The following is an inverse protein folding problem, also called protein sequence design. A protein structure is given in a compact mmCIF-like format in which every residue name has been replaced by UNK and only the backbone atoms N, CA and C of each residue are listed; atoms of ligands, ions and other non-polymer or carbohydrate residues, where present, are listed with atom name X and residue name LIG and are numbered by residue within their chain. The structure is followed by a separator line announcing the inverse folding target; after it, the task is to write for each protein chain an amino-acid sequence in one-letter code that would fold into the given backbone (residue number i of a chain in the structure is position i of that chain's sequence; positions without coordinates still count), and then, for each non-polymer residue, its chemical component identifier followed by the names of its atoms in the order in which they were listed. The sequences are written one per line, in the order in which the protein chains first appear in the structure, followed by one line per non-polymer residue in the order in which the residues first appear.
data_IF_898286950175
#
_entry.id   IF_898286950175
#
_cell.length_a   1.000
_cell.length_b   1.000
_cell.length_c   1.000
_cell.angle_alpha   90.00
_cell.angle_beta   90.00
_cell.angle_gamma   90.00
#
_symmetry.space_group_name_H-M   'P 1'
#
loop_
_entity.id
_entity.type
_entity.pdbx_description
1 polymer ?
#
# COMPACT_ATOMS: atom_id res chain seq x y z
N UNK A 1 36.10 7.41 -2.11
CA UNK A 1 35.13 6.71 -2.68
C UNK A 1 33.78 6.93 -2.08
N UNK A 2 32.51 7.67 -2.38
CA UNK A 2 31.80 7.17 -1.72
C UNK A 2 30.85 6.12 -1.99
N UNK A 3 31.08 4.98 -0.71
CA UNK A 3 30.44 4.12 -0.71
C UNK A 3 28.75 4.13 -1.34
N UNK A 4 28.78 3.61 -2.02
CA UNK A 4 27.25 2.95 -2.75
C UNK A 4 26.10 2.62 -1.74
N UNK A 5 25.05 3.21 -1.62
CA UNK A 5 23.89 2.78 -1.04
C UNK A 5 23.68 1.44 -1.16
N UNK A 6 23.61 0.55 0.43
CA UNK A 6 22.85 -0.63 0.24
C UNK A 6 21.71 -0.62 0.42
N UNK A 7 20.80 0.35 0.44
CA UNK A 7 19.29 0.12 0.69
C UNK A 7 18.71 1.92 0.13
N UNK A 8 17.94 1.48 -0.97
CA UNK A 8 17.11 2.52 -1.33
C UNK A 8 15.59 2.62 -0.74
N UNK A 9 15.11 4.12 -0.27
CA UNK A 9 14.27 4.00 0.23
C UNK A 9 12.96 4.62 -0.63
N UNK A 10 12.32 4.25 -1.15
CA UNK A 10 11.61 4.76 -2.24
C UNK A 10 9.78 5.03 -1.54
N UNK A 11 9.45 6.53 -1.54
CA UNK A 11 8.30 7.10 -1.41
C UNK A 11 7.59 8.04 -2.23
N UNK A 12 6.63 6.88 -2.75
CA UNK A 12 5.67 7.96 -4.11
C UNK A 12 4.78 8.87 -2.52
N UNK A 13 4.84 10.02 -3.56
CA UNK A 13 3.74 11.39 -2.65
C UNK A 13 2.60 11.68 -3.76
N UNK A 14 1.72 12.21 -3.06
CA UNK A 14 0.57 12.91 -3.99
C UNK A 14 0.16 13.89 -2.28
N UNK A 15 0.00 14.70 -2.40
CA UNK A 15 -1.23 15.83 -1.61
C UNK A 15 -0.26 15.42 0.05
N UNK A 16 0.77 15.75 0.53
CA UNK A 16 1.27 15.15 1.92
C UNK A 16 2.26 16.03 1.92
N UNK A 17 1.88 17.24 2.29
CA UNK A 17 2.94 18.39 2.66
C UNK A 17 3.31 18.39 4.08
N UNK A 18 1.97 17.78 4.82
CA UNK A 18 1.97 18.13 6.04
C UNK A 18 2.67 16.68 7.05
N UNK A 19 2.65 15.37 5.98
CA UNK A 19 2.94 14.23 6.71
C UNK A 19 4.75 13.93 6.42
N UNK A 20 5.25 14.14 4.83
CA UNK A 20 6.45 14.06 4.50
C UNK A 20 7.43 15.01 5.36
N UNK A 21 7.22 15.99 6.21
CA UNK A 21 8.54 16.43 6.56
C UNK A 21 8.57 15.46 8.31
N UNK A 22 7.23 14.35 9.07
CA UNK A 22 7.91 13.48 9.85
C UNK A 22 8.19 12.43 9.25
N UNK A 23 7.76 11.55 8.05
CA UNK A 23 8.57 10.57 7.62
C UNK A 23 10.23 10.79 7.67
N UNK A 24 10.51 11.76 6.66
CA UNK A 24 11.83 12.65 6.66
C UNK A 24 12.57 12.35 8.15
N UNK A 25 11.89 12.69 8.77
CA UNK A 25 12.76 13.14 10.51
C UNK A 25 12.84 11.58 11.12
N UNK A 26 11.82 10.55 10.58
CA UNK A 26 11.78 9.27 11.23
C UNK A 26 13.04 8.64 10.63
N UNK A 27 13.72 8.90 9.31
CA UNK A 27 14.36 8.63 9.03
C UNK A 27 15.84 8.98 8.82
N UNK A 28 15.80 10.25 9.48
CA UNK A 28 17.02 10.58 9.86
C UNK A 28 17.32 10.23 11.11
N UNK A 29 16.76 9.22 12.02
CA UNK A 29 16.51 8.76 13.05
C UNK A 29 16.61 7.34 13.06
N UNK A 30 17.15 6.95 12.00
CA UNK A 30 17.63 5.22 11.60
C UNK A 30 18.69 4.91 12.53
N UNK A 31 18.91 3.70 12.90
CA UNK A 31 20.11 3.12 13.41
C UNK A 31 21.17 3.03 12.64
N UNK A 32 20.98 2.72 11.66
CA UNK A 32 22.23 2.08 10.64
C UNK A 32 22.51 3.95 10.10
N UNK A 33 24.05 3.77 9.49
CA UNK A 33 24.80 4.86 9.36
C UNK A 33 24.00 5.47 8.00
N UNK A 34 23.89 6.76 8.23
CA UNK A 34 23.23 7.64 6.44
C UNK A 34 23.86 7.11 5.42
N UNK A 35 24.92 7.02 5.45
CA UNK A 35 25.91 6.70 4.47
C UNK A 35 25.70 5.08 3.23
N UNK A 36 24.86 4.70 4.65
CA UNK A 36 24.38 2.84 4.15
C UNK A 36 22.95 3.09 3.22
N UNK A 37 22.21 4.32 3.05
CA UNK A 37 20.44 4.28 2.42
C UNK A 37 20.64 5.74 2.16
N UNK A 38 20.16 5.57 0.89
CA UNK A 38 19.53 6.90 0.35
C UNK A 38 17.75 6.95 0.24
N UNK A 39 17.45 8.37 0.14
CA UNK A 39 15.41 8.38 0.17
C UNK A 39 15.70 8.91 -1.28
N UNK A 40 14.69 8.01 -2.21
CA UNK A 40 14.21 8.83 -3.12
C UNK A 40 12.51 9.06 -2.85
N UNK A 41 12.42 10.36 -2.98
CA UNK A 41 10.68 10.82 -3.57
C UNK A 41 10.63 11.27 -4.75
N UNK A 42 9.69 10.88 -5.20
CA UNK A 42 8.79 10.74 -6.42
C UNK A 42 7.34 11.19 -5.85
N UNK A 43 7.24 13.00 -6.76
CA UNK A 43 6.07 13.64 -6.19
C UNK A 43 5.71 13.16 -7.66
N UNK A 44 3.89 12.37 -7.54
CA UNK A 44 3.48 12.93 -8.59
C UNK A 44 2.59 13.53 -9.18
N UNK A 45 2.60 15.12 -9.09
CA UNK A 45 1.88 16.00 -9.26
C UNK A 45 1.13 16.83 -7.91
N UNK A 46 1.68 16.67 -7.03
CA UNK A 46 0.36 16.95 -5.92
C UNK A 46 0.27 18.64 -6.03
N UNK A 47 -1.13 18.52 -5.71
CA UNK A 47 -1.48 20.08 -5.60
C UNK A 47 -1.56 20.73 -4.93
N UNK A 48 -1.19 20.62 -3.14
CA UNK A 48 -0.82 21.07 -2.44
C UNK A 48 0.90 21.72 -2.45
N UNK A 49 1.53 22.30 -1.30
CA UNK A 49 2.47 22.76 -1.07
C UNK A 49 3.85 21.33 -0.75
N UNK A 50 3.34 20.68 -1.52
CA UNK A 50 4.10 19.19 -1.26
C UNK A 50 5.59 19.27 -1.90
N UNK A 51 6.02 20.18 -3.18
CA UNK A 51 7.03 20.59 -3.75
C UNK A 51 7.68 21.50 -3.05
N UNK A 52 7.08 22.42 -2.35
CA UNK A 52 7.34 23.58 -1.67
C UNK A 52 8.42 22.87 -0.24
N UNK A 53 7.56 21.87 0.36
CA UNK A 53 8.26 20.93 1.28
C UNK A 53 9.61 20.21 0.99
N UNK A 54 9.70 19.60 -0.20
CA UNK A 54 10.52 18.49 -0.82
C UNK A 54 11.41 19.41 -1.08
N UNK A 55 11.64 20.71 -1.53
CA UNK A 55 12.79 22.08 -2.00
C UNK A 55 13.54 21.59 -0.13
N UNK A 56 12.78 22.06 0.67
CA UNK A 56 13.04 22.73 2.23
C UNK A 56 13.90 21.46 2.83
N UNK A 57 13.20 20.08 2.19
CA UNK A 57 14.04 19.05 2.85
C UNK A 57 15.42 19.21 1.71
N UNK A 58 15.12 18.99 0.75
CA UNK A 58 16.54 19.02 -0.05
C UNK A 58 17.81 20.23 0.61
N UNK A 59 17.44 20.97 0.65
CA UNK A 59 18.45 22.08 1.82
C UNK A 59 19.11 21.54 2.90
N UNK A 60 17.95 21.18 3.98
CA UNK A 60 18.13 20.57 5.38
C UNK A 60 18.51 19.63 5.81
N UNK A 61 17.90 18.10 5.09
CA UNK A 61 18.21 17.17 5.84
C UNK A 61 19.94 16.54 5.41
N UNK A 62 20.55 16.09 6.69
CA UNK A 62 21.62 15.11 6.22
C UNK A 62 21.41 13.82 5.34
N UNK A 63 20.52 13.51 4.80
CA UNK A 63 20.42 12.04 4.14
C UNK A 63 20.61 12.03 3.04
N UNK A 64 21.37 11.28 2.30
CA UNK A 64 21.52 11.38 0.69
C UNK A 64 19.80 11.22 0.55
N UNK A 65 19.19 12.27 0.02
CA UNK A 65 17.87 12.97 -0.08
C UNK A 65 18.06 13.13 -2.20
N UNK A 66 17.05 12.77 -2.58
CA UNK A 66 16.85 12.61 -4.22
C UNK A 66 15.03 12.94 -4.11
N UNK A 67 14.80 13.72 -4.82
CA UNK A 67 13.26 13.90 -5.53
C UNK A 67 12.85 14.18 -6.72
N UNK A 68 12.22 13.93 -7.29
CA UNK A 68 11.34 13.83 -8.73
C UNK A 68 10.08 14.39 -8.76
N UNK A 69 9.70 15.34 -9.66
CA UNK A 69 8.06 15.34 -9.75
C UNK A 69 8.00 14.97 -11.35
N UNK A 70 6.28 14.84 -11.40
CA UNK A 70 5.96 14.11 -12.74
C UNK A 70 4.14 14.86 -12.96
N UNK A 71 3.85 14.74 -13.65
CA UNK A 71 2.33 14.56 -14.26
C UNK A 71 1.72 13.20 -13.19
N UNK A 72 0.38 13.57 -12.62
CA UNK A 72 -0.23 12.83 -12.16
C UNK A 72 -0.61 11.55 -12.56
N UNK A 73 -0.01 9.99 -12.94
CA UNK A 73 0.39 8.94 -13.22
C UNK A 73 -0.66 7.63 -12.34
N UNK A 74 -0.57 7.91 -11.19
CA UNK A 74 -1.07 6.80 -9.84
C UNK A 74 0.14 6.14 -9.71
N UNK A 75 -0.43 5.60 -8.45
CA UNK A 75 1.06 5.05 -7.24
C UNK A 75 1.78 4.43 -7.82
N UNK A 76 1.39 3.75 -9.00
CA UNK A 76 2.06 2.51 -9.36
C UNK A 76 2.93 2.95 -10.75
N UNK A 77 2.96 4.06 -11.24
CA UNK A 77 4.01 4.64 -12.11
C UNK A 77 4.87 5.14 -11.50
N UNK A 78 4.87 6.26 -10.14
CA UNK A 78 5.34 6.78 -9.47
C UNK A 78 6.54 5.34 -8.47
N UNK A 79 5.95 4.34 -8.32
CA UNK A 79 6.85 3.09 -7.45
C UNK A 79 7.63 2.93 -8.92
N UNK A 80 7.29 2.63 -9.94
CA UNK A 80 8.45 2.12 -11.09
C UNK A 80 9.29 2.92 -11.32
N UNK A 81 9.06 4.32 -11.27
CA UNK A 81 10.23 5.61 -11.49
C UNK A 81 10.95 5.25 -10.18
N UNK A 82 10.62 5.22 -8.82
CA UNK A 82 11.11 5.18 -7.75
C UNK A 82 12.19 4.51 -8.09
N UNK A 83 11.95 2.96 -8.31
CA UNK A 83 12.75 2.25 -8.58
C UNK A 83 13.84 2.04 -9.28
N UNK A 84 13.34 2.51 -10.55
CA UNK A 84 14.08 3.18 -11.93
C UNK A 84 15.25 4.34 -11.09
N UNK A 85 14.91 5.12 -10.84
CA UNK A 85 16.09 6.22 -9.99
C UNK A 85 16.88 5.70 -8.91
N UNK A 86 16.41 4.82 -8.33
CA UNK A 86 17.01 4.01 -7.22
C UNK A 86 18.39 3.79 -7.59
N UNK A 87 19.54 3.52 -6.61
CA UNK A 87 20.91 3.22 -6.66
C UNK A 87 21.46 2.17 -6.12
N UNK A 88 20.73 1.51 -4.63
CA UNK A 88 20.81 0.60 -3.74
C UNK A 88 20.00 -0.78 -4.83
N UNK A 89 21.05 -1.71 -4.35
CA UNK A 89 20.72 -3.48 -4.84
C UNK A 89 19.20 -4.10 -4.38
N UNK A 90 18.80 -2.94 -3.14
CA UNK A 90 17.78 -3.09 -2.49
C UNK A 90 17.08 -1.54 -2.48
N UNK A 91 15.38 -2.28 -2.46
CA UNK A 91 14.22 -1.39 -2.48
C UNK A 91 13.92 -1.49 -1.35
N UNK A 92 13.25 -0.60 -0.43
CA UNK A 92 12.66 -0.12 0.48
C UNK A 92 11.26 0.58 0.34
N UNK A 93 10.06 -0.04 -0.11
CA UNK A 93 8.78 1.07 -0.10
C UNK A 93 7.99 1.47 1.14
N UNK A 94 8.16 2.85 1.44
CA UNK A 94 7.61 3.06 2.44
C UNK A 94 6.28 4.33 1.59
N UNK A 95 5.24 4.76 2.61
CA UNK A 95 4.49 5.41 2.07
C UNK A 95 4.53 7.10 2.76
N UNK A 96 4.13 8.16 2.23
CA UNK A 96 4.33 9.36 2.59
C UNK A 96 3.56 9.61 4.13
N UNK A 97 3.08 9.11 4.27
CA UNK A 97 2.60 8.59 5.91
C UNK A 97 3.10 7.71 6.76
N UNK A 98 3.72 7.01 6.49
CA UNK A 98 4.58 6.07 7.49
C UNK A 98 5.60 6.62 8.00
N UNK A 99 5.42 6.70 9.42
CA UNK A 99 7.08 6.94 10.72
C UNK A 99 7.30 5.87 10.83
N UNK A 100 9.15 5.58 10.38
CA UNK A 100 9.60 4.27 10.41
C UNK A 100 10.03 4.31 11.90
N UNK A 101 10.07 3.19 12.87
CA UNK A 101 10.80 2.93 13.90
C UNK A 101 12.10 3.02 13.80
N UNK A 102 12.62 3.22 14.87
CA UNK A 102 14.09 3.48 14.63
C UNK A 102 15.17 2.33 13.73
N UNK A 103 14.35 1.21 14.03
CA UNK A 103 15.53 -0.04 13.64
C UNK A 103 14.48 -0.35 12.42
N UNK A 104 13.57 0.39 11.36
CA UNK A 104 13.14 -0.60 10.43
C UNK A 104 14.07 -0.87 9.35
N UNK A 105 14.86 0.29 9.25
CA UNK A 105 15.99 -0.27 8.07
C UNK A 105 16.84 -1.45 8.33
N UNK A 106 17.70 -1.31 9.57
CA UNK A 106 18.26 -2.44 9.92
C UNK A 106 17.33 -3.82 9.70
N UNK A 107 16.35 -3.88 10.07
CA UNK A 107 15.41 -5.13 9.98
C UNK A 107 15.37 -5.32 8.30
N UNK A 108 14.95 -4.74 7.67
CA UNK A 108 15.32 -5.10 6.17
C UNK A 108 16.36 -5.55 5.56
N UNK A 109 17.11 -4.26 5.68
CA UNK A 109 18.23 -5.26 5.47
C UNK A 109 19.17 -6.47 5.94
N UNK A 110 19.03 -6.93 7.40
CA UNK A 110 18.91 -7.67 8.21
C UNK A 110 17.90 -9.10 7.15
N UNK A 111 16.98 -9.22 6.81
CA UNK A 111 16.34 -9.76 6.02
C UNK A 111 16.97 -10.04 5.16
N UNK A 112 17.42 -9.39 4.13
CA UNK A 112 18.02 -9.20 2.91
C UNK A 112 19.76 -10.19 3.02
N UNK A 113 19.95 -9.92 4.05
CA UNK A 113 21.40 -10.50 4.43
C UNK A 113 20.96 -12.03 5.25
N UNK A 114 20.03 -12.54 5.12
CA UNK A 114 19.66 -13.74 6.06
C UNK A 114 19.18 -14.59 4.59
N UNK A 115 18.69 -13.62 3.56
CA UNK A 115 17.80 -14.24 2.65
C UNK A 115 18.58 -13.46 1.35
N UNK A 116 19.47 -14.03 0.46
CA UNK A 116 20.45 -13.40 -0.58
C UNK A 116 19.93 -13.48 -1.38
N UNK A 117 19.07 -14.56 -2.10
CA UNK A 117 18.33 -15.10 -3.34
C UNK A 117 17.48 -13.90 -3.57
N UNK A 118 17.63 -14.20 -5.21
CA UNK A 118 16.93 -12.53 -5.46
C UNK A 118 15.55 -12.91 -5.64
N UNK A 119 14.46 -13.91 -4.94
CA UNK A 119 13.40 -14.24 -5.30
C UNK A 119 12.43 -13.32 -3.65
N UNK A 120 13.88 -13.36 -2.89
CA UNK A 120 13.57 -12.69 -1.43
C UNK A 120 12.85 -11.39 -1.42
N UNK A 121 11.52 -11.13 -0.74
CA UNK A 121 11.35 -9.78 -0.03
C UNK A 121 10.98 -9.88 1.02
N UNK A 122 11.19 -8.49 1.62
CA UNK A 122 11.07 -8.39 3.75
C UNK A 122 9.51 -7.84 3.09
N UNK A 123 8.48 -8.20 4.20
CA UNK A 123 7.40 -7.35 4.81
C UNK A 123 7.33 -7.18 5.90
N UNK A 124 7.17 -5.87 6.10
CA UNK A 124 7.33 -5.41 7.63
C UNK A 124 6.20 -4.80 7.95
N UNK A 125 5.30 -4.67 9.12
CA UNK A 125 4.30 -4.41 10.08
C UNK A 125 3.89 -2.43 10.06
N UNK A 126 2.63 -2.58 9.93
CA UNK A 126 2.19 -1.06 9.58
C UNK A 126 0.94 -0.78 11.09
N UNK A 127 1.21 -0.39 11.74
CA UNK A 127 0.32 0.08 12.74
C UNK A 127 -0.30 1.53 12.88
N UNK A 128 -1.09 1.57 13.76
CA UNK A 128 -1.33 3.41 14.16
C UNK A 128 -0.36 3.37 15.36
N UNK A 129 0.08 5.00 15.48
CA UNK A 129 0.67 5.37 16.59
C UNK A 129 0.29 5.31 17.88
N UNK A 130 1.21 4.55 19.10
CA UNK A 130 0.71 4.24 20.34
C UNK A 130 0.63 5.33 20.80
N UNK A 131 0.90 6.52 20.51
CA UNK A 131 0.46 7.79 21.48
C UNK A 131 -0.84 8.12 20.90
N UNK A 132 -1.39 7.60 19.89
CA UNK A 132 -3.12 7.82 19.21
C UNK A 132 -3.91 7.11 20.30
N UNK A 133 -4.89 8.09 20.67
CA UNK A 133 -6.30 7.80 21.03
C UNK A 133 -7.12 7.62 19.54
N UNK A 134 -7.05 6.01 19.17
CA UNK A 134 -7.87 5.82 18.31
C UNK A 134 -8.98 5.54 18.00
N UNK A 135 -10.38 5.75 17.48
CA UNK A 135 -11.64 5.52 17.75
C UNK A 135 -12.19 4.10 17.05
N UNK A 136 -13.08 3.28 17.40
CA UNK A 136 -13.97 2.05 17.28
C UNK A 136 -13.56 1.87 15.78
N UNK A 137 -13.76 2.55 15.03
CA UNK A 137 -13.86 2.21 13.40
C UNK A 137 -12.22 1.98 12.92
N UNK A 138 -11.54 2.67 13.26
CA UNK A 138 -9.73 2.75 13.04
C UNK A 138 -9.43 1.60 13.63
N UNK A 139 -9.57 0.79 15.05
CA UNK A 139 -9.37 -0.16 15.96
C UNK A 139 -9.82 -1.19 15.18
N UNK A 140 -11.03 -1.19 14.40
CA UNK A 140 -11.36 -2.37 13.63
C UNK A 140 -10.86 -2.24 12.21
N UNK A 141 -10.39 -1.29 11.28
CA UNK A 141 -9.48 -0.95 10.59
C UNK A 141 -8.43 -2.32 10.83
N UNK A 142 -7.61 -1.65 11.88
CA UNK A 142 -6.87 -3.02 12.04
C UNK A 142 -6.81 -4.15 12.37
N UNK A 143 -7.90 -4.44 13.19
CA UNK A 143 -8.11 -5.63 13.64
C UNK A 143 -9.70 -6.72 13.19
N UNK A 144 -9.70 -6.75 12.13
CA UNK A 144 -10.83 -7.93 11.42
C UNK A 144 -11.39 -6.75 10.47
N UNK A 145 -10.97 -5.38 10.13
CA UNK A 145 -11.68 -4.42 8.80
C UNK A 145 -10.86 -5.15 7.41
N UNK A 146 -10.69 -4.53 6.89
CA UNK A 146 -10.21 -4.60 5.27
C UNK A 146 -8.77 -3.98 5.26
N UNK A 147 -8.75 -3.31 5.74
CA UNK A 147 -6.67 -2.60 5.67
C UNK A 147 -5.86 -3.47 5.78
N UNK A 148 -5.64 -4.04 7.42
CA UNK A 148 -4.11 -4.36 6.94
C UNK A 148 -4.63 -5.72 8.34
N UNK A 149 -3.89 -6.85 7.66
CA UNK A 149 -4.81 -8.30 8.33
C UNK A 149 -3.61 -8.75 8.74
N UNK A 150 -2.09 -8.55 9.31
CA UNK A 150 -1.33 -8.68 10.55
C UNK A 150 -2.03 -9.49 11.27
N UNK A 151 -2.87 -9.51 11.90
CA UNK A 151 -3.21 -10.36 13.12
C UNK A 151 -3.57 -11.58 12.37
N UNK A 152 -3.44 -12.01 11.43
CA UNK A 152 -3.79 -13.19 10.95
C UNK A 152 -2.20 -13.98 10.18
N UNK A 153 -1.10 -12.77 10.38
CA UNK A 153 0.05 -13.48 10.59
C UNK A 153 0.88 -13.62 11.42
N UNK A 154 0.22 -12.67 12.63
CA UNK A 154 1.47 -12.91 13.98
C UNK A 154 2.04 -14.06 14.12
N UNK A 155 3.85 -13.88 14.58
CA UNK A 155 4.44 -15.00 14.97
C UNK A 155 4.71 -15.78 13.51
N UNK A 156 4.14 -15.49 12.39
CA UNK A 156 4.85 -16.13 11.20
C UNK A 156 5.97 -15.45 10.69
N UNK A 157 7.15 -16.23 10.06
CA UNK A 157 8.24 -16.16 9.53
C UNK A 157 8.02 -15.77 7.76
N UNK A 158 7.47 -16.26 7.21
CA UNK A 158 6.77 -15.71 6.07
C UNK A 158 5.17 -15.79 5.81
N UNK A 159 4.82 -14.98 4.23
CA UNK A 159 3.57 -14.74 4.37
C UNK A 159 3.05 -14.91 2.97
N UNK A 160 1.78 -15.00 2.28
CA UNK A 160 1.41 -14.89 1.40
C UNK A 160 1.29 -13.59 0.40
N UNK A 161 0.93 -13.35 -0.72
CA UNK A 161 1.18 -12.08 -1.51
C UNK A 161 -0.41 -11.42 -0.76
N UNK A 162 -1.49 -11.86 -0.01
CA UNK A 162 -2.51 -11.12 0.98
C UNK A 162 -1.99 -9.95 1.61
N UNK A 163 -0.80 -9.96 2.18
CA UNK A 163 0.22 -9.69 2.84
C UNK A 163 1.05 -8.32 2.33
N UNK A 164 1.23 -8.73 1.15
CA UNK A 164 2.41 -7.68 0.59
C UNK A 164 1.79 -6.26 0.43
N UNK A 165 2.10 -5.63 1.64
CA UNK A 165 1.59 -3.89 1.28
C UNK A 165 2.41 -3.13 1.24
N UNK A 166 2.38 -2.49 0.17
CA UNK A 166 3.81 -1.58 -0.18
C UNK A 166 4.02 -0.49 0.33
N UNK A 167 3.49 -0.43 1.50
CA UNK A 167 3.56 1.04 2.34
C UNK A 167 4.99 0.56 3.59
N UNK A 168 4.81 -0.57 3.67
CA UNK A 168 6.51 -1.03 4.52
C UNK A 168 6.69 -2.30 3.79
N UNK A 169 7.55 -2.67 2.85
CA UNK A 169 7.74 -3.82 1.69
C UNK A 169 9.62 -3.19 1.21
N UNK A 170 10.52 -4.72 0.92
CA UNK A 170 11.88 -4.73 0.46
C UNK A 170 12.20 -5.77 -0.67
N UNK A 171 12.67 -5.16 -1.56
CA UNK A 171 12.60 -6.35 -2.38
C UNK A 171 14.24 -5.64 -3.04
N UNK A 172 14.62 -6.95 -3.98
CA UNK A 172 15.67 -6.55 -4.79
C UNK A 172 15.05 -5.70 -5.90
N UNK A 173 16.37 -4.45 -6.02
CA UNK A 173 15.85 -3.77 -6.76
C UNK A 173 15.49 -4.11 -8.55
N UNK A 174 16.59 -5.27 -8.78
CA UNK A 174 16.51 -6.07 -10.65
C UNK A 174 14.70 -6.46 -10.19
N UNK A 175 14.32 -7.56 -9.81
CA UNK A 175 13.20 -8.02 -9.37
C UNK A 175 12.48 -7.33 -9.67
N UNK A 176 12.00 -6.10 -9.08
CA UNK A 176 11.15 -5.14 -9.58
C UNK A 176 11.51 -4.37 -10.82
N UNK A 177 12.49 -4.47 -11.54
CA UNK A 177 12.73 -3.62 -12.63
C UNK A 177 12.45 -4.86 -13.67
N UNK A 178 12.50 -6.21 -13.14
CA UNK A 178 12.13 -7.44 -14.12
C UNK A 178 10.43 -7.85 -14.20
N UNK A 179 9.88 -7.53 -13.13
CA UNK A 179 8.33 -7.50 -12.57
C UNK A 179 7.76 -6.15 -12.20
N UNK A 180 7.52 -4.94 -12.95
CA UNK A 180 7.27 -3.67 -12.51
C UNK A 180 5.96 -3.70 -12.29
N UNK A 181 5.55 -2.61 -11.55
CA UNK A 181 3.79 -2.69 -11.91
C UNK A 181 3.00 -2.12 -12.32
N UNK A 182 1.88 -2.71 -12.45
CA UNK A 182 0.97 -2.20 -13.57
C UNK A 182 0.58 -0.69 -13.91
N UNK A 183 1.18 0.02 -14.40
CA UNK A 183 0.54 1.52 -14.21
C UNK A 183 -0.69 1.66 -14.95
N UNK A 184 -1.72 0.71 -15.76
CA UNK A 184 -3.07 1.18 -15.60
C UNK A 184 -3.80 0.46 -14.23
N UNK A 185 -3.04 -0.03 -13.46
CA UNK A 185 -3.52 0.01 -12.02
C UNK A 185 -3.63 1.12 -10.98
N UNK A 186 -4.15 2.67 -10.84
CA UNK A 186 -3.89 3.69 -10.42
C UNK A 186 -3.69 4.08 -8.91
N UNK A 187 -5.05 3.04 -7.97
CA UNK A 187 -4.74 3.18 -7.12
C UNK A 187 -5.94 2.10 -5.96
N UNK A 188 -4.83 1.16 -5.14
CA UNK A 188 -5.59 0.18 -4.51
C UNK A 188 -5.27 -1.20 -5.81
N UNK A 189 -5.20 -1.97 -4.63
CA UNK A 189 -5.09 -3.43 -5.86
C UNK A 189 -3.40 -3.81 -6.78
N UNK A 190 -2.95 -2.84 -6.50
CA UNK A 190 -1.38 -2.86 -7.53
C UNK A 190 -0.62 -3.32 -6.87
N UNK A 191 -0.33 -3.44 -5.02
CA UNK A 191 0.54 -3.95 -4.50
C UNK A 191 0.06 -5.68 -4.21
N UNK A 192 -1.26 -6.04 -4.47
CA UNK A 192 -1.91 -7.46 -4.45
C UNK A 192 -1.41 -8.06 -6.00
N UNK A 193 -1.46 -7.31 -6.95
CA UNK A 193 -1.30 -7.78 -8.31
C UNK A 193 0.07 -7.73 -8.06
N UNK A 194 0.98 -7.29 -7.91
CA UNK A 194 2.09 -7.44 -7.92
C UNK A 194 2.62 -8.85 -7.25
N UNK A 195 2.16 -8.81 -5.85
CA UNK A 195 2.57 -9.79 -5.40
C UNK A 195 2.10 -11.15 -5.36
N UNK A 196 1.13 -11.35 -6.25
CA UNK A 196 0.53 -12.44 -6.71
C UNK A 196 1.86 -13.04 -8.36
N UNK A 197 1.91 -11.86 -8.91
CA UNK A 197 3.01 -12.45 -10.17
C UNK A 197 3.92 -12.51 -9.24
N UNK A 198 4.74 -11.95 -8.45
CA UNK A 198 5.77 -12.22 -7.89
C UNK A 198 5.76 -13.63 -7.23
N UNK A 199 4.76 -13.97 -6.42
CA UNK A 199 4.74 -15.49 -5.56
C UNK A 199 4.33 -16.59 -7.02
N UNK A 200 3.73 -16.11 -8.07
CA UNK A 200 4.22 -17.24 -9.19
C UNK A 200 5.46 -17.32 -9.70
N UNK A 201 5.94 -16.20 -9.50
CA UNK A 201 7.51 -16.53 -9.68
C UNK A 201 8.61 -16.97 -9.13
N UNK A 202 7.78 -17.29 -7.95
CA UNK A 202 8.74 -17.89 -6.75
C UNK A 202 9.47 -17.38 -5.61
N UNK A 203 8.75 -16.18 -5.37
CA UNK A 203 9.28 -14.94 -4.53
C UNK A 203 8.49 -15.44 -2.94
N UNK A 204 9.21 -15.50 -2.28
CA UNK A 204 9.28 -16.26 -1.40
C UNK A 204 9.66 -14.51 -0.09
N UNK A 205 8.02 -14.03 0.76
CA UNK A 205 7.73 -12.57 1.53
C UNK A 205 8.31 -13.51 2.82
N UNK A 206 8.91 -13.08 3.46
CA UNK A 206 10.17 -13.12 4.66
C UNK A 206 9.13 -11.94 5.63
N UNK A 207 8.75 -12.14 6.37
CA UNK A 207 7.62 -11.50 7.55
C UNK A 207 8.38 -10.83 8.71
N UNK A 208 8.56 -9.97 9.10
CA UNK A 208 9.17 -9.50 10.32
C UNK A 208 8.57 -8.52 11.15
N UNK A 209 7.72 -8.85 12.27
CA UNK A 209 6.47 -8.10 12.78
C UNK A 209 6.90 -6.80 13.62
N UNK A 210 8.44 -6.76 13.42
CA UNK A 210 9.38 -5.34 14.52
C UNK A 210 9.84 -4.95 13.37
N UNK A 211 9.78 -5.03 11.95
CA UNK A 211 9.89 -4.20 11.00
C UNK A 211 8.83 -3.45 10.94
N UNK A 212 8.69 -2.25 12.27
CA UNK A 212 7.14 -1.52 12.05
C UNK A 212 7.13 -0.15 11.12
N UNK A 213 6.50 0.30 10.85
CA UNK A 213 6.20 1.57 10.95
C UNK A 213 4.88 2.15 11.08
N UNK A 214 4.80 3.78 11.22
CA UNK A 214 3.62 3.91 12.28
C UNK A 214 2.78 4.86 11.34
N UNK A 215 1.06 4.83 10.85
CA UNK A 215 0.54 5.07 9.79
C UNK A 215 -0.10 6.38 10.52
N UNK A 216 0.41 7.87 9.55
CA UNK A 216 0.03 8.67 10.48
C UNK A 216 -0.91 9.43 9.97
N UNK A 217 -1.95 8.48 9.47
CA UNK A 217 -3.22 9.06 9.03
C UNK A 217 -4.38 8.82 9.22
N UNK A 218 -5.29 9.74 10.34
CA UNK A 218 -6.42 9.13 10.67
C UNK A 218 -7.22 8.85 9.76
N UNK A 219 -7.97 8.21 9.67
CA UNK A 219 -9.34 7.15 9.02
C UNK A 219 -10.78 7.45 9.23
N UNK A 220 -11.54 8.69 8.66
CA UNK A 220 -12.74 7.87 8.84
C UNK A 220 -13.92 7.25 7.87
N UNK A 221 -14.51 7.01 9.00
CA UNK A 221 -15.67 6.08 7.78
C UNK A 221 -15.69 6.30 6.55
N UNK A 222 -16.30 7.23 6.22
CA UNK A 222 -16.46 8.38 5.11
C UNK A 222 -15.10 8.32 4.03
N UNK A 223 -14.41 8.49 4.53
CA UNK A 223 -12.67 8.63 3.96
C UNK A 223 -12.86 7.29 3.44
N UNK A 224 -13.19 6.65 4.80
CA UNK A 224 -12.67 4.96 3.77
C UNK A 224 -13.52 4.39 2.90
N UNK A 225 -14.56 4.93 2.65
CA UNK A 225 -16.16 4.77 2.57
C UNK A 225 -15.44 5.33 0.82
N UNK A 226 -15.20 6.38 0.30
CA UNK A 226 -14.38 7.01 -0.80
C UNK A 226 -12.82 6.38 -1.43
N UNK A 227 -12.35 5.83 -0.02
CA UNK A 227 -10.90 5.28 -0.83
C UNK A 227 -11.75 3.71 -1.35
N UNK A 228 -12.31 3.23 -0.91
CA UNK A 228 -13.61 1.79 -1.77
C UNK A 228 -13.93 1.91 -2.57
N UNK A 229 -14.51 2.96 -3.03
CA UNK A 229 -15.23 3.29 -3.95
C UNK A 229 -13.76 3.17 -5.11
N UNK A 230 -12.80 4.07 -4.92
CA UNK A 230 -12.06 4.78 -5.76
C UNK A 230 -10.80 2.78 -6.49
N UNK A 231 -11.02 2.12 -5.41
CA UNK A 231 -10.41 0.92 -5.24
C UNK A 231 -11.07 -0.12 -6.12
N UNK A 232 -12.34 0.11 -5.86
CA UNK A 232 -13.19 -0.92 -6.87
C UNK A 232 -12.92 -0.92 -8.35
N UNK A 233 -12.73 0.73 -8.65
CA UNK A 233 -12.54 1.12 -9.91
C UNK A 233 -11.19 0.58 -10.61
N UNK A 234 -10.06 0.51 -9.71
CA UNK A 234 -8.94 0.38 -10.13
C UNK A 234 -8.78 -1.58 -10.12
N UNK A 235 -9.75 -1.96 -8.71
CA UNK A 235 -10.03 -3.71 -9.10
C UNK A 235 -10.45 -4.16 -10.32
N UNK A 236 -11.47 -3.16 -11.02
CA UNK A 236 -11.99 -3.57 -12.34
C UNK A 236 -10.45 -4.21 -13.50
N UNK A 237 -9.82 -3.11 -13.59
CA UNK A 237 -8.47 -2.96 -14.55
C UNK A 237 -7.56 -4.30 -13.91
N UNK A 238 -7.39 -4.26 -12.57
CA UNK A 238 -6.93 -5.25 -12.55
C UNK A 238 -7.24 -6.63 -12.46
N UNK A 239 -8.20 -6.98 -12.32
CA UNK A 239 -9.18 -8.16 -13.13
C UNK A 239 -9.43 -8.69 -14.34
N UNK A 240 -9.35 -7.71 -15.45
CA UNK A 240 -9.13 -7.18 -16.31
C UNK A 240 -8.29 -7.56 -17.19
N UNK A 241 -6.79 -7.11 -16.40
CA UNK A 241 -5.52 -7.09 -17.34
C UNK A 241 -4.91 -8.62 -16.29
N UNK A 242 -5.11 -8.74 -15.47
CA UNK A 242 -4.74 -10.25 -14.20
C UNK A 242 -6.14 -10.76 -13.98
N UNK A 243 -6.51 -11.88 -14.69
CA UNK A 243 -8.00 -12.70 -14.70
C UNK A 243 -7.54 -13.44 -13.34
N UNK A 244 -6.47 -13.80 -13.15
CA UNK A 244 -5.98 -15.16 -12.39
C UNK A 244 -5.95 -14.85 -11.04
N UNK A 245 -6.52 -13.04 -10.94
CA UNK A 245 -6.47 -12.73 -9.10
C UNK A 245 -7.82 -12.95 -9.00
N UNK A 246 -9.02 -13.05 -9.67
CA UNK A 246 -10.52 -13.78 -9.50
C UNK A 246 -10.35 -15.01 -9.05
N UNK A 247 -10.89 -15.11 -8.14
CA UNK A 247 -11.07 -16.10 -6.76
C UNK A 247 -9.71 -16.16 -5.84
N UNK A 248 -8.69 -16.17 -6.09
CA UNK A 248 -7.38 -15.89 -5.33
C UNK A 248 -7.43 -14.49 -4.12
N UNK A 249 -8.11 -13.41 -4.96
CA UNK A 249 -8.22 -12.05 -3.71
C UNK A 249 -9.25 -12.58 -2.64
N UNK A 250 -10.17 -13.53 -2.51
CA UNK A 250 -11.22 -14.24 -1.82
C UNK A 250 -12.29 -13.14 -2.12
N UNK A 251 -12.75 -12.33 -3.29
CA UNK A 251 -13.48 -11.48 -3.89
C UNK A 251 -13.90 -12.06 -5.26
N UNK A 252 -14.27 -13.36 -4.63
CA UNK A 252 -14.69 -14.57 -5.69
C UNK A 252 -16.29 -13.95 -6.44
N UNK A 253 -16.93 -13.05 -6.27
CA UNK A 253 -17.85 -12.37 -7.69
C UNK A 253 -18.22 -11.32 -6.95
N UNK A 254 -18.26 -10.51 -7.58
CA UNK A 254 -18.41 -8.86 -7.28
C UNK A 254 -20.15 -9.04 -8.08
N UNK A 255 -20.86 -9.28 -7.29
CA UNK A 255 -22.15 -9.56 -7.00
C UNK A 255 -23.02 -8.31 -6.92
N UNK A 256 -24.27 -7.32 -7.69
CA UNK A 256 -24.73 -6.61 -7.54
C UNK A 256 -25.38 -6.99 -6.37
N UNK A 257 -25.64 -5.64 -5.63
CA UNK A 257 -25.72 -5.30 -4.14
C UNK A 257 -26.54 -6.01 -3.22
N UNK A 258 -26.01 -6.64 -2.24
CA UNK A 258 -27.24 -7.02 -0.57
C UNK A 258 -27.38 -5.46 -0.30
N UNK A 259 -27.60 -4.69 -1.10
CA UNK A 259 -28.17 -3.17 -0.71
C UNK A 259 -29.61 -3.53 0.02
N UNK A 260 -30.34 -3.96 -0.01
CA UNK A 260 -31.58 -4.12 0.63
C UNK A 260 -30.88 -4.81 2.05
N UNK A 261 -30.32 -5.67 2.45
CA UNK A 261 -29.34 -6.34 3.70
C UNK A 261 -28.81 -4.51 4.73
N UNK A 262 -27.95 -3.91 3.52
CA UNK A 262 -27.04 -2.75 4.10
C UNK A 262 -28.14 -1.60 4.93
N UNK A 263 -29.13 -1.57 3.90
CA UNK A 263 -30.70 -0.38 4.65
C UNK A 263 -30.59 -1.04 5.65
N UNK A 264 -31.56 -2.22 5.76
CA UNK A 264 -31.97 -2.93 7.07
C UNK A 264 -30.98 -2.56 8.11
N UNK A 265 -29.70 -3.30 8.00
CA UNK A 265 -28.36 -2.97 9.09
C UNK A 265 -28.38 -1.30 9.48
N UNK A 266 -28.51 -0.43 8.12
CA UNK A 266 -28.31 1.07 8.39
C UNK A 266 -29.73 1.40 9.38
N UNK A 267 -30.67 0.88 8.98
CA UNK A 267 -32.13 1.31 10.52
C UNK A 267 -32.05 1.24 11.64
N UNK A 268 -31.24 -0.11 11.66
CA UNK A 268 -30.66 -0.37 13.57
C UNK A 268 -29.30 0.36 13.73
N UNK A 269 -28.76 0.92 13.00
CA UNK A 269 -27.37 1.43 13.43
C UNK A 269 -27.67 2.61 14.38
N UNK A 270 -28.58 3.17 14.81
CA UNK A 270 -28.69 4.83 15.70
C UNK A 270 -28.89 3.55 17.22
N UNK A 271 -29.93 2.52 17.53
CA UNK A 271 -30.25 1.42 17.86
C UNK A 271 -28.39 0.52 18.94
N UNK A 272 -28.03 -0.04 17.72
CA UNK A 272 -26.90 -0.48 17.82
C UNK A 272 -25.70 0.37 18.75
N UNK A 273 -25.64 1.82 18.04
CA UNK A 273 -24.54 2.72 18.70
C UNK A 273 -24.87 2.97 20.32
N UNK A 274 -26.10 3.35 20.70
CA UNK A 274 -26.87 3.41 21.88
C UNK A 274 -26.63 2.59 22.70
N UNK A 275 -26.67 0.80 22.41
CA UNK A 275 -26.36 -0.05 23.09
C UNK A 275 -24.84 -0.63 23.56
N UNK A 276 -23.87 -0.27 22.34
CA UNK A 276 -22.65 -0.45 22.21
C UNK A 276 -22.48 -1.62 21.51
N UNK A 277 -23.58 -1.98 20.40
CA UNK A 277 -23.30 -3.12 20.38
C UNK A 277 -22.59 -3.79 18.60
N UNK A 278 -21.43 -3.37 19.03
CA UNK A 278 -20.33 -3.12 17.69
C UNK A 278 -19.84 -4.21 16.96
N UNK A 279 -20.18 -5.33 17.22
CA UNK A 279 -20.25 -6.08 16.32
C UNK A 279 -21.27 -5.97 15.06
N UNK A 280 -22.65 -5.39 15.60
CA UNK A 280 -23.61 -4.90 14.47
C UNK A 280 -23.20 -3.65 13.79
N UNK A 281 -22.47 -2.75 14.23
CA UNK A 281 -21.43 -1.83 13.87
C UNK A 281 -20.76 -2.31 12.69
N UNK A 282 -19.97 -2.78 13.19
CA UNK A 282 -19.12 -3.64 12.07
C UNK A 282 -19.23 -4.35 10.87
N UNK A 283 -20.26 -5.13 11.08
CA UNK A 283 -21.17 -5.27 9.89
C UNK A 283 -21.84 -4.84 9.33
N UNK A 284 -22.42 -3.27 9.46
CA UNK A 284 -22.68 -2.51 8.73
C UNK A 284 -22.10 -2.14 8.00
N UNK A 285 -20.66 -1.31 8.72
CA UNK A 285 -19.52 -0.90 8.04
C UNK A 285 -18.99 -1.46 6.96
N UNK A 286 -18.84 -3.09 7.60
CA UNK A 286 -18.30 -3.78 6.08
C UNK A 286 -19.43 -4.31 5.25
N UNK A 287 -20.46 -3.92 5.11
CA UNK A 287 -21.34 -4.23 3.91
C UNK A 287 -21.34 -2.66 3.39
N UNK A 288 -21.25 -1.30 4.06
CA UNK A 288 -21.15 -0.10 3.05
C UNK A 288 -20.11 -0.44 2.27
N UNK A 289 -19.25 -0.97 2.47
CA UNK A 289 -17.21 -0.88 2.24
C UNK A 289 -17.55 -1.54 0.98
N UNK A 290 -18.05 -2.75 1.11
CA UNK A 290 -18.33 -4.10 -0.02
C UNK A 290 -19.09 -2.88 -0.91
N UNK A 291 -20.51 -2.56 -0.91
CA UNK A 291 -20.95 -2.31 -1.32
C UNK A 291 -20.54 -0.71 -2.67
N UNK A 292 -19.39 0.21 -2.00
CA UNK A 292 -18.78 0.85 -2.65
C UNK A 292 -18.00 0.31 -3.36
N UNK A 293 -16.84 -0.78 -2.82
CA UNK A 293 -16.04 -1.81 -3.89
C UNK A 293 -16.64 -1.96 -5.60
N UNK A 294 -17.73 -2.09 -4.86
CA UNK A 294 -18.54 -3.35 -6.07
C UNK A 294 -19.20 -1.91 -7.44
N UNK A 295 -19.95 -0.80 -6.59
CA UNK A 295 -20.09 0.37 -7.16
C UNK A 295 -18.91 0.98 -8.47
N UNK A 296 -18.02 1.29 -7.46
CA UNK A 296 -16.47 1.66 -8.13
C UNK A 296 -16.56 0.61 -9.38
N UNK A 297 -16.23 -0.63 -9.35
CA UNK A 297 -15.95 -1.85 -10.09
C UNK A 297 -16.84 -1.67 -11.38
N UNK A 298 -18.41 -1.85 -11.13
CA UNK A 298 -19.82 -1.24 -12.09
C UNK A 298 -19.19 -0.44 -12.85
N UNK A 299 -19.21 1.12 -12.07
CA UNK A 299 -18.79 2.05 -12.62
C UNK A 299 -17.65 2.12 -13.68
N UNK A 300 -16.09 1.62 -13.22
CA UNK A 300 -14.82 1.76 -14.16
C UNK A 300 -15.48 0.33 -15.33
N UNK A 301 -16.01 -0.25 -15.49
CA UNK A 301 -16.78 -1.93 -16.02
C UNK A 301 -17.49 -1.08 -17.26
N UNK A 302 -18.79 -0.56 -16.91
CA UNK A 302 -19.42 0.34 -17.64
C UNK A 302 -19.01 1.66 -18.63
N UNK A 303 -17.67 1.94 -17.75
CA UNK A 303 -17.20 3.24 -18.75
C UNK A 303 -16.09 2.24 -20.24
N UNK A 304 -15.42 1.17 -19.40
CA UNK A 304 -14.73 0.64 -20.68
C UNK A 304 -15.75 -0.29 -21.96
N UNK A 305 -16.84 -0.73 -21.96
CA UNK A 305 -17.84 -1.20 -22.29
C UNK A 305 -18.07 0.03 -23.46
N UNK A 306 -18.44 1.21 -22.98
CA UNK A 306 -19.53 2.41 -23.73
C UNK A 306 -18.07 2.83 -24.77
N UNK A 307 -16.98 2.44 -24.03
CA UNK A 307 -15.50 2.94 -25.17
C UNK A 307 -15.46 1.93 -26.15
N UNK A 308 -15.79 0.62 -26.17
CA UNK A 308 -15.83 -0.05 -27.25
C UNK A 308 -14.27 -1.07 -27.19
N UNK A 309 -13.31 -0.84 -25.72
CA UNK A 309 -12.41 -1.62 -25.03
C UNK A 309 -12.57 -3.44 -25.53
N UNK A 310 -12.40 -3.84 -26.26
CA UNK A 310 -12.73 -5.53 -26.24
C UNK A 310 -12.02 -5.78 -25.00
N UNK A 311 -12.04 -6.76 -24.36
CA UNK A 311 -11.47 -7.63 -23.40
C UNK A 311 -10.48 -8.22 -23.92
N UNK A 312 -8.62 -7.68 -23.27
CA UNK A 312 -7.62 -8.79 -23.71
C UNK A 312 -8.02 -9.83 -23.54
N UNK A 313 -7.33 -10.48 -24.98
CA UNK A 313 -7.54 -12.03 -24.56
C UNK A 313 -6.56 -12.74 -23.34
N UNK A 314 -7.01 -13.74 -22.73
CA UNK A 314 -6.65 -14.31 -21.63
C UNK A 314 -5.14 -14.91 -22.21
N UNK A 315 -3.86 -14.80 -21.47
CA UNK A 315 -2.54 -15.14 -22.12
C UNK A 315 -2.89 -16.54 -21.82
N UNK A 316 -2.34 -16.79 -23.23
CA UNK A 316 -2.25 -18.48 -23.68
C UNK A 316 -1.40 -19.29 -22.67
N UNK A 317 -2.02 -20.12 -21.98
CA UNK A 317 -1.56 -20.91 -21.08
C UNK A 317 -0.65 -21.58 -21.49
N UNK A 318 1.07 -21.28 -21.24
CA UNK A 318 2.05 -22.13 -21.48
C UNK A 318 2.17 -22.98 -20.48
#
# INVERSE_FOLDING_TARGET
MQNEPELSVVIPTYGKAETLPLVMRALEGQSIGRERFEVVVIDDGSPDDTTGRLRTLEGSTPLRFRWMTQENRGVSATRNRGAREARAPILLFIQDDIVARPDLLERHLAIHARHPEATAAGVGRVTWPPDWSIDHFMAWLDNGGPQFRYHQVAGRATVTFKHFYTCNVSLKRRALLDHPFDEEIVYGFEDLELALRLERAGFVFHYDEEALGYHHHRRSFEDYRRRQFKAGQSLYVAFRNHPELVGRTGITSIRPSKRTRTRLRGAILPVARLVGARRTIEKYWRAVLDEELVAGYEQARDRDLRRGSAPRPAPAAS
#
